data_IF_801292968620
#
_entry.id   IF_801292968620
#
_cell.length_a   1.000
_cell.length_b   1.000
_cell.length_c   1.000
_cell.angle_alpha   90.00
_cell.angle_beta   90.00
_cell.angle_gamma   90.00
#
_symmetry.space_group_name_H-M   'P 1'
#
loop_
_entity.id
_entity.type
_entity.pdbx_description
1 polymer ?
#
# COMPACT_ATOMS: atom_id res chain seq x y z
N UNK A 1 8.43 11.80 -5.44
CA UNK A 1 7.78 10.74 -5.67
C UNK A 1 6.81 10.34 -4.68
N UNK A 2 5.47 10.57 -5.02
CA UNK A 2 4.28 10.38 -4.04
C UNK A 2 3.63 8.75 -4.18
N UNK A 3 3.67 8.27 -2.55
CA UNK A 3 3.24 7.03 -2.85
C UNK A 3 1.36 7.13 -1.77
N UNK A 4 0.69 6.35 -2.34
CA UNK A 4 -0.83 6.85 -2.10
C UNK A 4 -0.74 6.29 -0.30
N UNK A 5 -0.55 4.83 0.00
CA UNK A 5 -0.50 4.73 1.47
C UNK A 5 -0.12 5.63 2.17
N UNK A 6 1.40 6.28 1.91
CA UNK A 6 1.93 7.60 3.22
C UNK A 6 1.02 9.07 2.87
N UNK A 7 0.43 8.72 1.79
CA UNK A 7 -0.36 10.03 1.81
C UNK A 7 -1.77 9.90 2.13
N UNK A 8 -1.89 9.06 3.45
CA UNK A 8 -3.32 8.67 3.99
C UNK A 8 -2.94 9.53 5.20
N UNK A 9 -1.59 9.73 5.69
CA UNK A 9 -1.42 11.22 6.73
C UNK A 9 -1.87 12.30 6.64
N UNK A 10 -2.12 12.76 5.45
CA UNK A 10 -2.61 14.04 5.14
C UNK A 10 -3.96 14.32 5.27
N UNK A 11 -4.42 13.33 6.24
CA UNK A 11 -5.73 13.52 7.14
C UNK A 11 -5.68 14.59 8.17
N UNK A 12 -4.22 14.13 8.43
CA UNK A 12 -4.47 15.25 9.82
C UNK A 12 -4.11 16.58 9.24
N UNK A 13 -3.64 16.87 8.18
CA UNK A 13 -3.76 18.68 7.70
C UNK A 13 -5.46 18.62 7.35
N UNK A 14 -6.56 17.87 6.80
CA UNK A 14 -7.73 17.94 6.45
C UNK A 14 -8.45 18.05 7.95
N UNK A 15 -8.08 17.08 9.04
CA UNK A 15 -8.89 17.54 10.31
C UNK A 15 -8.28 18.82 10.83
N UNK A 16 -7.12 19.61 10.93
CA UNK A 16 -6.58 20.79 11.15
C UNK A 16 -7.37 21.86 10.39
N UNK A 17 -7.71 21.68 9.33
CA UNK A 17 -8.28 22.54 8.96
C UNK A 17 -7.69 23.01 7.61
N UNK A 18 -6.58 23.01 7.45
CA UNK A 18 -5.45 23.25 6.84
C UNK A 18 -5.58 23.11 5.11
N UNK A 19 -6.48 21.96 4.82
CA UNK A 19 -6.83 21.54 3.25
C UNK A 19 -8.29 21.20 3.61
N UNK A 20 -9.12 21.51 2.42
CA UNK A 20 -10.56 21.25 2.34
C UNK A 20 -10.62 19.46 1.98
N UNK A 21 -11.34 18.99 2.17
CA UNK A 21 -12.04 17.73 1.72
C UNK A 21 -11.88 17.04 0.52
N UNK A 22 -12.19 18.01 -0.79
CA UNK A 22 -12.11 18.11 -1.88
C UNK A 22 -10.44 18.08 -2.22
N UNK A 23 -9.92 19.26 -1.54
CA UNK A 23 -8.08 18.96 -1.60
C UNK A 23 -7.43 17.42 -1.33
N UNK A 24 -8.20 16.84 0.00
CA UNK A 24 -7.84 15.53 0.39
C UNK A 24 -8.30 14.38 -0.75
N UNK A 25 -9.25 14.42 -0.93
CA UNK A 25 -9.52 13.54 -1.91
C UNK A 25 -8.73 13.77 -3.48
N UNK A 26 -8.61 14.68 -4.15
CA UNK A 26 -8.51 15.23 -5.42
C UNK A 26 -6.50 14.57 -4.93
N UNK A 27 -6.28 14.98 -3.96
CA UNK A 27 -4.78 14.58 -3.98
C UNK A 27 -4.78 12.83 -4.06
N UNK A 28 -5.57 11.97 -3.17
CA UNK A 28 -5.21 10.44 -3.12
C UNK A 28 -6.07 9.80 -4.55
N UNK A 29 -7.04 10.62 -5.01
CA UNK A 29 -7.32 10.03 -6.48
C UNK A 29 -5.86 10.28 -7.29
N UNK A 30 -5.50 11.25 -7.86
CA UNK A 30 -4.21 11.70 -8.55
C UNK A 30 -3.05 10.42 -8.66
N UNK A 31 -2.68 10.47 -7.21
CA UNK A 31 -1.79 9.49 -6.71
C UNK A 31 -1.70 8.11 -6.68
N UNK A 32 -2.94 7.47 -6.57
CA UNK A 32 -3.34 6.04 -6.72
C UNK A 32 -3.68 6.13 -8.06
N UNK A 33 -3.80 6.60 -9.34
CA UNK A 33 -4.41 6.53 -10.73
C UNK A 33 -2.39 6.47 -10.94
N UNK A 34 -1.89 7.24 -10.58
CA UNK A 34 -0.50 7.38 -11.46
C UNK A 34 0.28 6.03 -10.18
N UNK A 35 0.45 5.64 -9.31
CA UNK A 35 0.62 4.27 -8.52
C UNK A 35 0.33 3.11 -9.47
N UNK A 36 -0.96 3.02 -9.86
CA UNK A 36 -1.73 2.21 -10.67
C UNK A 36 -0.94 2.07 -11.79
N UNK A 37 -0.69 2.95 -12.83
CA UNK A 37 -0.47 2.90 -13.95
C UNK A 37 1.29 2.54 -14.22
N UNK A 38 1.19 3.41 -12.93
CA UNK A 38 3.32 2.88 -12.62
C UNK A 38 3.74 1.71 -12.51
N UNK A 39 2.49 0.76 -11.43
CA UNK A 39 2.86 -0.18 -10.98
C UNK A 39 2.66 -1.31 -12.05
N UNK A 40 1.92 -1.15 -12.88
CA UNK A 40 1.11 -2.17 -14.40
C UNK A 40 2.44 -2.15 -15.20
N UNK A 41 2.87 -1.31 -15.54
CA UNK A 41 3.60 -0.60 -16.93
C UNK A 41 5.21 -1.37 -16.28
N UNK A 42 5.46 -1.19 -14.76
CA UNK A 42 6.69 -2.28 -14.13
C UNK A 42 6.53 -3.41 -14.13
N UNK A 43 5.25 -4.16 -14.42
CA UNK A 43 4.82 -5.28 -14.33
C UNK A 43 5.58 -6.03 -15.61
N UNK A 44 4.78 -5.14 -16.70
CA UNK A 44 4.80 -5.57 -17.87
C UNK A 44 6.09 -5.51 -18.38
N UNK A 45 7.26 -4.28 -18.02
CA UNK A 45 8.52 -4.50 -18.06
C UNK A 45 9.61 -5.56 -17.68
N UNK A 46 9.15 -5.90 -16.36
CA UNK A 46 9.50 -7.77 -16.25
C UNK A 46 9.12 -8.89 -16.61
N UNK A 47 8.25 -8.48 -17.27
CA UNK A 47 7.25 -9.74 -17.86
C UNK A 47 8.52 -9.59 -19.46
N UNK A 48 8.79 -8.60 -20.16
CA UNK A 48 9.00 -8.11 -21.17
C UNK A 48 10.72 -8.31 -20.46
N UNK A 49 11.31 -8.55 -19.46
CA UNK A 49 12.47 -8.04 -19.30
C UNK A 49 13.62 -9.80 -19.40
N UNK A 50 12.36 -10.69 -19.56
CA UNK A 50 13.06 -12.50 -19.09
C UNK A 50 13.32 -12.95 -18.13
N UNK A 51 13.34 -12.06 -16.73
CA UNK A 51 13.31 -12.06 -15.58
C UNK A 51 12.69 -13.05 -14.88
N UNK A 52 11.17 -13.42 -16.06
CA UNK A 52 10.46 -14.51 -14.96
C UNK A 52 10.69 -15.76 -15.73
N UNK A 53 11.78 -15.75 -16.38
CA UNK A 53 12.24 -17.80 -16.92
C UNK A 53 13.17 -17.69 -16.03
N UNK A 54 14.26 -17.03 -15.14
CA UNK A 54 15.12 -16.94 -14.10
C UNK A 54 14.91 -18.13 -13.32
N UNK A 55 16.00 -19.08 -13.57
CA UNK A 55 16.01 -20.12 -12.13
C UNK A 55 15.07 -20.96 -12.74
N UNK A 56 15.20 -20.94 -14.40
CA UNK A 56 14.16 -22.38 -15.01
C UNK A 56 12.77 -22.05 -14.38
N UNK A 57 12.25 -20.55 -14.46
CA UNK A 57 10.37 -20.76 -14.61
C UNK A 57 9.95 -20.25 -12.95
N UNK A 58 11.58 -20.47 -11.87
CA UNK A 58 10.74 -20.06 -10.44
C UNK A 58 10.34 -18.65 -10.11
N UNK A 59 11.08 -17.99 -10.89
CA UNK A 59 10.04 -16.47 -10.80
C UNK A 59 8.99 -16.90 -10.79
N UNK A 60 8.45 -16.66 -12.21
CA UNK A 60 7.74 -16.94 -12.86
C UNK A 60 5.99 -17.91 -12.10
N UNK A 61 6.71 -19.06 -11.25
CA UNK A 61 6.07 -19.79 -10.15
C UNK A 61 5.65 -19.07 -8.95
N UNK A 62 6.29 -18.37 -8.60
CA UNK A 62 6.83 -17.58 -7.34
C UNK A 62 5.49 -16.56 -7.16
N UNK A 63 5.52 -15.60 -8.39
CA UNK A 63 4.87 -14.55 -8.63
C UNK A 63 3.79 -15.11 -8.86
N UNK A 64 3.23 -16.01 -10.11
CA UNK A 64 1.86 -16.70 -10.10
C UNK A 64 1.04 -17.53 -8.77
N UNK A 65 2.28 -17.92 -7.73
CA UNK A 65 1.38 -18.49 -6.29
C UNK A 65 1.07 -17.19 -5.86
N UNK A 66 1.66 -16.14 -5.37
CA UNK A 66 1.72 -14.64 -4.58
C UNK A 66 0.26 -14.20 -5.23
N UNK A 67 0.29 -14.17 -6.58
CA UNK A 67 -1.35 -13.56 -6.93
C UNK A 67 -2.16 -14.13 -6.83
N UNK A 68 -2.39 -15.53 -6.90
CA UNK A 68 -3.04 -16.85 -6.30
C UNK A 68 -3.74 -16.32 -5.03
N UNK A 69 -2.83 -16.40 -4.15
CA UNK A 69 -2.93 -16.57 -3.02
C UNK A 69 -3.54 -15.31 -1.88
N UNK A 70 -3.47 -14.11 -3.11
CA UNK A 70 -4.08 -13.33 -2.86
C UNK A 70 -5.17 -13.03 -3.09
N UNK A 71 -5.75 -13.41 -4.21
CA UNK A 71 -7.26 -13.42 -5.23
C UNK A 71 -7.88 -14.14 -4.08
N UNK A 72 -7.55 -14.94 -3.40
CA UNK A 72 -8.02 -16.10 -2.50
C UNK A 72 -8.70 -15.56 -0.89
N UNK A 73 -7.91 -13.90 -0.88
CA UNK A 73 -8.58 -13.83 0.65
C UNK A 73 -9.68 -13.34 0.68
N UNK A 74 -10.30 -13.91 2.22
CA UNK A 74 -11.68 -12.87 2.30
C UNK A 74 -11.93 -11.69 2.08
N UNK A 75 -13.06 -11.09 1.86
CA UNK A 75 -12.89 -9.26 1.80
C UNK A 75 -12.54 -8.78 3.13
N UNK A 76 -13.47 -9.09 3.82
CA UNK A 76 -13.11 -8.80 5.28
C UNK A 76 -11.57 -9.08 6.02
N UNK A 77 -10.94 -10.55 5.58
CA UNK A 77 -9.82 -10.72 5.56
C UNK A 77 -8.75 -9.47 4.91
N UNK A 78 -8.75 -9.15 3.59
CA UNK A 78 -8.35 -8.35 3.29
C UNK A 78 -7.89 -7.23 3.62
N UNK A 79 -9.45 -6.75 4.02
CA UNK A 79 -9.38 -4.86 4.66
C UNK A 79 -8.63 -5.45 6.04
N UNK A 80 -8.80 -6.05 6.82
CA UNK A 80 -7.98 -6.13 8.49
C UNK A 80 -6.51 -6.03 8.14
N UNK A 81 -6.43 -7.07 6.68
CA UNK A 81 -4.64 -7.09 6.58
C UNK A 81 -4.33 -5.40 5.92
N UNK A 82 -4.72 -5.31 5.13
CA UNK A 82 -5.16 -3.41 4.92
C UNK A 82 -5.25 -2.76 5.59
N UNK A 83 -5.63 -2.80 6.87
CA UNK A 83 -5.89 -1.71 7.99
C UNK A 83 -4.19 -2.00 8.26
N UNK A 84 -3.62 -3.02 8.89
CA UNK A 84 -2.36 -3.45 9.86
C UNK A 84 -1.52 -3.20 8.79
N UNK A 85 -1.42 -3.31 7.41
CA UNK A 85 -0.50 -3.29 6.99
C UNK A 85 -0.19 -1.47 6.77
N UNK A 86 -1.53 -0.63 6.90
CA UNK A 86 -1.21 1.03 7.12
C UNK A 86 -0.91 1.53 8.12
N UNK A 87 -0.82 0.60 9.02
CA UNK A 87 -0.47 1.33 10.22
C UNK A 87 1.17 1.52 10.39
N UNK A 88 1.40 0.03 10.06
CA UNK A 88 3.41 -0.40 9.50
C UNK A 88 3.82 0.88 8.64
N UNK A 89 3.09 0.89 7.45
CA UNK A 89 3.47 1.69 6.55
C UNK A 89 3.53 3.48 7.17
N UNK A 90 2.16 3.79 7.86
CA UNK A 90 2.48 5.36 8.33
C UNK A 90 3.36 5.27 9.60
N UNK A 91 4.00 4.18 10.44
CA UNK A 91 4.78 4.26 11.21
C UNK A 91 6.13 4.19 11.04
N UNK A 92 6.36 3.71 9.34
CA UNK A 92 7.78 4.30 8.96
C UNK A 92 8.27 5.41 8.31
N UNK A 93 6.87 6.01 8.12
CA UNK A 93 6.86 7.37 7.28
C UNK A 93 6.82 8.41 8.28
N UNK A 94 6.49 8.08 9.58
CA UNK A 94 6.72 9.09 10.78
C UNK A 94 8.41 8.56 11.94
N UNK A 95 8.50 7.38 11.35
CA UNK A 95 10.08 7.27 11.88
C UNK A 95 10.82 8.05 11.26
N UNK A 96 10.61 8.08 9.51
CA UNK A 96 11.60 8.63 8.54
C UNK A 96 11.59 10.00 9.01
N UNK A 97 10.34 11.09 9.41
CA UNK A 97 10.23 12.48 9.53
C UNK A 97 10.88 12.58 11.15
N UNK A 98 11.19 11.74 11.96
CA UNK A 98 11.97 11.80 13.10
C UNK A 98 13.49 11.81 12.81
N UNK A 99 13.83 10.93 11.86
CA UNK A 99 15.15 10.58 11.67
C UNK A 99 15.83 11.38 10.50
N UNK A 100 16.94 12.50 11.19
CA UNK A 100 17.84 13.03 10.47
C UNK A 100 18.99 12.88 9.73
N UNK A 101 19.72 11.78 9.68
CA UNK A 101 19.95 10.66 8.91
C UNK A 101 19.49 9.97 7.53
N UNK A 102 20.18 10.27 6.71
CA UNK A 102 19.94 8.57 5.46
C UNK A 102 19.53 7.69 5.67
N UNK A 103 21.05 7.45 6.32
CA UNK A 103 21.00 6.04 7.48
C UNK A 103 19.87 5.15 8.02
N UNK A 104 19.43 6.85 9.12
CA UNK A 104 18.25 6.43 9.70
C UNK A 104 16.91 6.46 9.73
N UNK A 105 17.01 7.36 8.14
CA UNK A 105 15.40 6.59 7.44
C UNK A 105 15.36 5.48 6.96
N UNK A 106 16.93 4.77 6.31
CA UNK A 106 16.70 3.51 5.48
C UNK A 106 16.69 2.70 6.63
N UNK A 107 16.78 2.49 7.85
CA UNK A 107 16.58 1.79 9.16
C UNK A 107 15.42 1.67 9.35
N UNK A 108 14.62 3.21 9.12
CA UNK A 108 13.12 3.06 10.09
C UNK A 108 12.05 2.65 9.07
N UNK A 109 12.71 2.32 7.73
CA UNK A 109 11.96 1.89 6.45
C UNK A 109 11.85 0.28 7.24
N UNK A 110 13.24 -0.23 7.18
CA UNK A 110 13.58 -1.75 6.57
C UNK A 110 12.40 -2.29 8.07
N UNK A 111 12.35 -2.44 9.08
CA UNK A 111 11.60 -3.17 10.04
C UNK A 111 9.97 -2.84 10.04
N UNK A 112 9.75 -1.85 10.17
CA UNK A 112 7.92 -2.19 9.45
C UNK A 112 7.80 -2.31 7.87
N UNK A 113 8.22 -2.26 7.19
CA UNK A 113 8.12 -2.60 6.13
C UNK A 113 7.89 -4.23 5.80
N UNK A 114 9.29 -4.94 5.92
CA UNK A 114 9.67 -6.13 6.37
C UNK A 114 9.03 -7.12 7.13
N UNK A 115 8.50 -6.36 8.16
CA UNK A 115 7.00 -6.77 9.07
C UNK A 115 6.02 -7.45 8.71
N UNK A 116 5.24 -5.78 8.09
CA UNK A 116 3.96 -6.17 7.11
C UNK A 116 3.95 -7.75 6.44
N UNK A 117 5.18 -7.58 5.25
CA UNK A 117 5.78 -8.39 4.04
C UNK A 117 5.52 -9.90 5.05
N UNK A 118 6.47 -9.74 6.17
CA UNK A 118 6.59 -10.99 6.99
C UNK A 118 5.23 -11.45 7.46
N UNK A 119 4.32 -10.81 7.69
CA UNK A 119 3.44 -11.39 8.63
C UNK A 119 2.19 -11.64 7.33
N UNK A 120 2.16 -10.97 6.44
CA UNK A 120 1.28 -11.34 4.85
C UNK A 120 0.08 -10.30 4.94
N UNK A 121 0.24 -8.92 5.49
CA UNK A 121 -0.39 -7.52 5.55
C UNK A 121 -0.63 -7.57 4.36
N UNK A 122 -1.57 -6.61 3.76
CA UNK A 122 -1.68 -6.43 2.38
C UNK A 122 -1.61 -4.94 1.85
N UNK A 123 -0.92 -4.32 1.39
CA UNK A 123 -0.53 -3.12 0.52
C UNK A 123 -1.39 -3.25 -0.93
N UNK A 124 -1.92 -1.94 -0.82
CA UNK A 124 -3.10 -1.63 -2.37
C UNK A 124 -2.38 -1.21 -3.56
N UNK A 125 -1.13 -0.95 -3.37
CA UNK A 125 0.05 -0.60 -4.14
C UNK A 125 0.58 -1.65 -4.79
N UNK A 126 1.19 -2.26 -3.46
CA UNK A 126 2.38 -3.55 -3.91
C UNK A 126 1.00 -4.50 -5.13
N UNK A 127 -0.66 -4.76 -4.80
CA UNK A 127 -1.24 -5.53 -4.76
C UNK A 127 -0.80 -5.06 -6.68
N UNK A 128 -1.41 -3.94 -6.70
CA UNK A 128 -1.56 -3.19 -8.14
C UNK A 128 0.20 -3.79 -9.16
N UNK A 129 1.00 -4.10 -8.35
CA UNK A 129 2.16 -4.50 -9.26
C UNK A 129 2.06 -6.12 -9.57
N UNK A 130 1.36 -6.72 -7.97
CA UNK A 130 2.05 -8.41 -7.92
C UNK A 130 0.68 -8.95 -8.37
N UNK A 131 -0.54 -8.32 -8.61
CA UNK A 131 -1.52 -9.14 -9.24
C UNK A 131 -1.12 -9.27 -11.09
N UNK A 132 -0.92 -7.78 -11.51
CA UNK A 132 -0.59 -8.48 -12.83
C UNK A 132 0.71 -8.99 -13.53
N UNK A 133 1.80 -8.64 -12.18
CA UNK A 133 2.68 -9.90 -12.33
C UNK A 133 2.71 -11.19 -12.45
N UNK A 134 1.51 -11.72 -11.46
CA UNK A 134 1.05 -12.71 -11.36
C UNK A 134 0.52 -13.53 -12.54
N UNK A 135 -0.40 -12.51 -13.15
CA UNK A 135 -1.08 -13.07 -14.08
C UNK A 135 -0.30 -13.24 -15.79
N UNK A 136 1.02 -12.35 -15.80
CA UNK A 136 1.91 -12.24 -16.96
C UNK A 136 2.56 -13.46 -16.84
N UNK A 137 2.79 -14.28 -15.76
CA UNK A 137 3.86 -14.94 -14.84
C UNK A 137 2.61 -16.44 -15.50
N UNK A 138 1.15 -16.34 -15.81
CA UNK A 138 0.51 -17.39 -16.46
C UNK A 138 -0.58 -17.78 -15.14
N UNK A 139 -1.05 -16.88 -14.16
CA UNK A 139 -1.95 -17.16 -13.15
C UNK A 139 -2.96 -17.16 -13.80
N UNK A 140 -4.04 -17.40 -14.71
CA UNK A 140 -5.26 -16.97 -15.22
C UNK A 140 -6.23 -17.23 -14.31
N UNK A 141 -6.22 -17.39 -13.16
CA UNK A 141 -7.05 -17.20 -11.68
C UNK A 141 -7.25 -15.58 -11.39
N UNK A 142 -6.27 -14.76 -11.63
CA UNK A 142 -6.50 -13.52 -12.01
C UNK A 142 -7.14 -12.80 -12.55
N UNK A 143 -8.65 -12.62 -12.29
CA UNK A 143 -9.83 -12.22 -13.07
C UNK A 143 -9.62 -10.72 -12.87
N UNK A 144 -10.44 -9.91 -13.81
CA UNK A 144 -11.00 -8.48 -12.81
C UNK A 144 -11.58 -8.66 -11.87
N UNK A 145 -12.29 -9.48 -11.97
CA UNK A 145 -13.40 -9.70 -10.10
C UNK A 145 -12.38 -10.11 -9.12
N UNK A 146 -11.59 -11.18 -9.49
CA UNK A 146 -10.86 -11.35 -8.84
C UNK A 146 -9.89 -10.78 -7.92
N UNK A 147 -9.28 -9.06 -9.09
CA UNK A 147 -8.27 -8.23 -9.28
C UNK A 147 -8.76 -7.17 -8.17
N UNK A 148 -10.49 -6.96 -8.70
CA UNK A 148 -11.24 -5.82 -7.78
C UNK A 148 -11.50 -6.15 -6.48
N UNK A 149 -11.68 -7.26 -5.89
CA UNK A 149 -12.50 -8.29 -4.91
C UNK A 149 -10.86 -8.09 -3.80
N UNK A 150 -9.60 -8.18 -4.68
CA UNK A 150 -8.69 -7.78 -3.77
C UNK A 150 -7.98 -6.46 -3.59
N UNK A 151 -8.61 -5.75 -4.40
CA UNK A 151 -7.91 -4.37 -4.20
C UNK A 151 -8.64 -3.30 -3.39
N UNK A 152 -9.94 -3.39 -3.88
CA UNK A 152 -11.01 -2.73 -2.89
C UNK A 152 -10.95 -3.09 -1.14
N UNK A 153 -11.07 -3.84 -1.15
CA UNK A 153 -11.06 -4.05 0.61
C UNK A 153 -9.69 -3.52 0.60
N UNK A 154 -8.94 -4.11 0.38
CA UNK A 154 -7.16 -3.50 0.77
C UNK A 154 -6.75 -2.20 0.23
N UNK A 155 -7.63 -1.88 -0.15
CA UNK A 155 -7.46 -0.13 -0.44
C UNK A 155 -8.15 0.64 0.78
N UNK A 156 -9.07 0.37 1.13
CA UNK A 156 -9.82 0.56 2.41
C UNK A 156 -9.34 -0.05 3.48
N UNK A 157 -8.94 -0.42 3.85
CA UNK A 157 -7.98 -1.23 4.81
C UNK A 157 -6.89 0.12 4.75
N UNK A 158 -6.43 0.18 4.52
CA UNK A 158 -5.19 0.90 4.34
C UNK A 158 -5.59 2.40 5.05
N UNK A 159 -6.75 2.63 4.13
CA UNK A 159 -7.04 4.65 3.99
C UNK A 159 -7.67 4.01 5.82
N UNK A 160 -8.45 3.61 6.24
CA UNK A 160 -8.81 2.86 7.51
C UNK A 160 -7.80 3.23 8.77
N UNK A 161 -6.63 2.29 8.06
CA UNK A 161 -5.25 2.41 9.21
C UNK A 161 -4.48 3.00 9.08
N UNK A 162 -4.17 3.82 8.20
CA UNK A 162 -3.67 5.09 7.71
C UNK A 162 -4.08 6.69 8.38
N UNK A 163 -5.18 6.86 7.81
CA UNK A 163 -5.97 7.75 8.23
C UNK A 163 -6.95 8.17 9.37
N UNK A 164 -7.21 6.88 9.71
CA UNK A 164 -8.12 7.05 10.98
C UNK A 164 -7.26 6.30 12.31
N UNK A 165 -6.86 4.98 12.30
CA UNK A 165 -5.90 4.79 13.72
C UNK A 165 -4.94 5.44 13.79
N UNK A 166 -3.73 5.85 12.75
CA UNK A 166 -2.72 6.55 12.76
C UNK A 166 -3.18 8.70 12.58
N UNK A 167 -3.75 8.67 11.23
CA UNK A 167 -3.69 10.36 11.19
C UNK A 167 -4.46 11.19 12.23
N UNK A 168 -5.69 10.45 12.35
CA UNK A 168 -6.50 11.13 13.39
C UNK A 168 -6.11 11.08 14.98
N UNK A 169 -6.33 9.57 15.54
CA UNK A 169 -5.46 9.42 16.97
C UNK A 169 -4.08 10.10 17.02
N UNK A 170 -3.35 10.38 16.08
CA UNK A 170 -1.75 11.78 16.26
C UNK A 170 -2.94 13.24 16.61
N UNK A 171 -3.90 13.31 15.85
CA UNK A 171 -4.03 14.44 15.24
C UNK A 171 -4.70 14.98 16.73
N UNK A 172 -5.46 13.65 17.50
CA UNK A 172 -6.68 14.16 18.61
C UNK A 172 -5.63 14.30 19.16
N UNK A 173 -4.31 13.30 19.63
CA UNK A 173 -3.24 13.20 20.99
C UNK A 173 -2.40 14.82 21.06
N UNK A 174 -1.85 15.20 20.05
CA UNK A 174 -0.91 16.18 19.94
C UNK A 174 -1.41 17.46 19.12
N UNK A 175 -2.46 17.88 18.25
CA UNK A 175 -3.01 19.04 17.89
C UNK A 175 -4.14 19.57 18.24
N UNK A 176 -5.14 18.44 18.20
CA UNK A 176 -6.46 19.45 18.80
C UNK A 176 -6.57 19.68 19.95
N UNK A 177 -6.55 21.44 19.75
CA UNK A 177 -6.65 22.56 20.92
C UNK A 177 -7.87 22.21 21.78
N UNK A 178 -7.56 21.97 22.62
CA UNK A 178 -8.89 22.02 24.19
C UNK A 178 -9.70 22.97 23.86
N UNK A 179 -11.07 23.20 23.80
CA UNK A 179 -12.19 24.15 23.84
C UNK A 179 -11.97 25.02 24.70
N UNK A 180 -11.46 26.40 24.68
CA UNK A 180 -10.98 27.15 25.75
C UNK A 180 -13.06 27.98 26.13
#
# INVERSE_FOLDING_TARGET
AELFTGNNLIVMGWADGQISFRQLLRNWFWVYVGNFIGAIAIAGLVALSGVMEAGGGSVAKTAASIAEAKIAIPSIEAFIRGVLCNVLVCLAVWLCFAAHTVSGKILAIIFPISAFVALGFEHSVANMYLLPAGYFAGATSVTLDGFIANLIPVTLGNIFGGGVLVALVYWIVYLRKPEQ
#
